data_IF_012395157959
#
_entry.id   IF_012395157959
#
_cell.length_a   1.000
_cell.length_b   1.000
_cell.length_c   1.000
_cell.angle_alpha   90.00
_cell.angle_beta   90.00
_cell.angle_gamma   90.00
#
_symmetry.space_group_name_H-M   'P 1'
#
loop_
_entity.id
_entity.type
_entity.pdbx_description
1 polymer ?
#
# COMPACT_ATOMS: atom_id res chain seq x y z
N UNK A 1 9.83 23.02 25.15
CA UNK A 1 10.38 22.39 23.87
C UNK A 1 9.94 20.77 24.07
N UNK A 2 8.97 20.63 23.17
CA UNK A 2 8.32 19.28 23.15
C UNK A 2 9.37 18.45 22.66
N UNK A 3 10.18 17.45 23.42
CA UNK A 3 10.75 16.50 22.92
C UNK A 3 10.48 15.24 22.19
N UNK A 4 10.59 15.35 20.75
CA UNK A 4 9.86 14.29 19.98
C UNK A 4 10.99 12.94 20.39
N UNK A 5 10.19 12.29 20.70
CA UNK A 5 10.74 10.97 21.19
C UNK A 5 10.11 9.84 20.54
N UNK A 6 10.80 9.84 19.21
CA UNK A 6 10.57 8.84 18.14
C UNK A 6 11.50 7.54 18.35
N UNK A 7 10.57 6.34 18.40
CA UNK A 7 11.16 4.94 18.27
C UNK A 7 11.70 4.54 16.83
N UNK A 8 12.47 4.94 15.92
CA UNK A 8 12.68 4.49 15.01
C UNK A 8 12.89 3.01 14.66
N UNK A 9 13.32 2.10 15.81
CA UNK A 9 12.90 0.35 15.67
C UNK A 9 11.77 0.06 15.91
N UNK A 10 10.77 0.85 16.35
CA UNK A 10 9.40 0.71 16.56
C UNK A 10 8.70 0.93 15.26
N UNK A 11 8.99 2.12 14.46
CA UNK A 11 8.42 2.42 13.28
C UNK A 11 8.43 1.45 12.58
N UNK A 12 9.66 0.89 11.81
CA UNK A 12 10.36 0.18 11.11
C UNK A 12 9.87 -1.32 11.38
N UNK A 13 9.45 -1.63 12.91
CA UNK A 13 8.57 -3.05 13.08
C UNK A 13 7.34 -2.92 12.50
N UNK A 14 6.73 -1.76 12.27
CA UNK A 14 5.55 -1.47 11.46
C UNK A 14 5.38 -2.09 9.98
N UNK A 15 6.32 -2.32 9.47
CA UNK A 15 6.60 -2.84 7.77
C UNK A 15 6.28 -3.69 7.38
N UNK A 16 6.72 -5.07 8.10
CA UNK A 16 6.07 -6.55 7.74
C UNK A 16 4.56 -6.53 8.06
N UNK A 17 3.71 -5.94 8.75
CA UNK A 17 2.40 -5.47 9.06
C UNK A 17 1.63 -5.12 7.78
N UNK A 18 2.34 -4.01 7.27
CA UNK A 18 1.78 -3.08 5.98
C UNK A 18 1.86 -3.78 4.80
N UNK A 19 3.27 -4.79 4.71
CA UNK A 19 3.30 -5.72 3.49
C UNK A 19 2.49 -6.66 3.48
N UNK A 20 2.71 -7.42 4.44
CA UNK A 20 1.40 -8.77 4.79
C UNK A 20 -0.06 -8.18 3.67
N UNK A 21 -0.21 -6.87 4.64
CA UNK A 21 -1.87 -6.40 4.07
C UNK A 21 -1.71 -6.40 2.79
N UNK A 22 -0.89 -5.61 2.37
CA UNK A 22 -0.78 -5.77 1.12
C UNK A 22 -1.01 -6.51 -0.02
N UNK A 23 0.28 -7.65 0.55
CA UNK A 23 0.25 -8.86 -0.33
C UNK A 23 -1.57 -9.43 -0.17
N UNK A 24 -2.38 -9.43 1.08
CA UNK A 24 -3.10 -10.36 1.22
C UNK A 24 -4.38 -9.28 0.39
N UNK A 25 -4.26 -8.21 0.14
CA UNK A 25 -5.13 -7.18 -0.74
C UNK A 25 -4.49 -7.91 -1.88
N UNK A 26 -3.85 -7.43 -2.58
CA UNK A 26 -3.24 -8.34 -3.82
C UNK A 26 -3.58 -9.55 -4.41
N UNK A 27 -3.46 -10.64 -3.71
CA UNK A 27 -4.02 -11.38 -3.47
C UNK A 27 -5.44 -11.93 -3.83
N UNK A 28 -6.30 -11.53 -2.99
CA UNK A 28 -7.93 -10.95 -2.44
C UNK A 28 -8.24 -10.62 -4.70
N UNK A 29 -7.35 -9.37 -4.54
CA UNK A 29 -7.82 -8.83 -5.93
C UNK A 29 -7.19 -10.04 -7.36
N UNK A 30 -6.54 -10.50 -7.06
CA UNK A 30 -6.24 -11.69 -7.97
C UNK A 30 -6.76 -12.48 -8.32
N UNK A 31 -7.72 -12.99 -6.79
CA UNK A 31 -8.77 -14.12 -7.63
C UNK A 31 -9.68 -13.79 -7.74
N UNK A 32 -10.49 -12.78 -7.36
CA UNK A 32 -11.26 -12.10 -7.81
C UNK A 32 -11.67 -11.87 -9.10
N UNK A 33 -10.57 -11.05 -9.49
CA UNK A 33 -9.91 -10.91 -11.49
C UNK A 33 -10.40 -12.16 -11.70
N UNK A 34 -9.32 -13.18 -11.48
CA UNK A 34 -9.56 -14.74 -12.24
C UNK A 34 -10.90 -14.99 -12.39
N UNK A 35 -11.66 -14.94 -11.12
CA UNK A 35 -13.08 -15.65 -11.16
C UNK A 35 -13.81 -14.51 -12.28
N UNK A 36 -14.16 -13.38 -12.34
CA UNK A 36 -14.58 -12.19 -13.16
C UNK A 36 -14.03 -12.91 -15.10
N UNK A 37 -13.56 -13.48 -15.36
CA UNK A 37 -12.50 -13.46 -16.25
C UNK A 37 -12.74 -14.75 -16.62
N UNK A 38 -13.14 -15.81 -15.70
CA UNK A 38 -13.12 -17.03 -15.73
C UNK A 38 -14.96 -17.52 -16.58
N UNK A 39 -16.41 -16.02 -15.65
CA UNK A 39 -17.46 -15.94 -16.08
C UNK A 39 -17.79 -15.51 -17.21
N UNK A 40 -16.98 -14.01 -17.53
CA UNK A 40 -17.05 -13.60 -19.12
C UNK A 40 -18.24 -12.72 -18.86
N UNK A 41 -18.87 -12.50 -19.76
CA UNK A 41 -20.14 -11.72 -20.31
C UNK A 41 -21.16 -12.65 -20.19
N UNK A 42 -21.89 -12.79 -18.94
CA UNK A 42 -22.86 -13.51 -18.43
C UNK A 42 -24.10 -13.44 -19.28
N UNK A 43 -24.56 -11.75 -19.76
CA UNK A 43 -25.52 -11.27 -19.61
C UNK A 43 -25.99 -10.92 -21.37
N UNK A 44 -25.24 -11.55 -22.26
CA UNK A 44 -25.96 -11.92 -23.58
C UNK A 44 -25.54 -10.89 -24.56
N UNK A 45 -25.46 -10.76 -25.34
CA UNK A 45 -26.18 -9.94 -26.51
C UNK A 45 -26.73 -9.13 -27.31
N UNK A 46 -27.83 -9.24 -26.29
CA UNK A 46 -28.78 -8.36 -26.83
C UNK A 46 -29.14 -7.10 -25.92
N UNK A 47 -30.01 -6.23 -26.49
CA UNK A 47 -30.28 -4.82 -26.12
C UNK A 47 -30.27 -4.62 -24.89
N UNK A 48 -30.80 -5.26 -24.05
CA UNK A 48 -30.51 -5.72 -22.60
C UNK A 48 -29.30 -6.19 -21.83
N UNK A 49 -28.89 -6.78 -22.38
CA UNK A 49 -27.66 -7.40 -22.36
C UNK A 49 -26.12 -6.17 -22.67
N UNK A 50 -26.00 -5.94 -23.72
CA UNK A 50 -25.76 -4.36 -23.70
C UNK A 50 -25.39 -3.30 -23.02
N UNK A 51 -26.94 -2.91 -22.60
CA UNK A 51 -27.29 -1.85 -21.51
C UNK A 51 -26.88 -2.31 -20.61
N UNK A 52 -26.51 -3.25 -19.43
CA UNK A 52 -26.62 -4.11 -18.61
C UNK A 52 -24.76 -3.41 -18.69
N UNK A 53 -23.70 -4.51 -19.72
CA UNK A 53 -22.50 -4.12 -19.89
C UNK A 53 -22.17 -2.68 -19.94
N UNK A 54 -23.10 -1.78 -20.66
CA UNK A 54 -22.47 -0.80 -20.54
C UNK A 54 -22.41 -0.09 -19.35
N UNK A 55 -22.69 -0.06 -18.26
CA UNK A 55 -23.09 0.41 -16.83
C UNK A 55 -21.98 -0.48 -15.59
N UNK A 56 -22.34 -1.55 -16.19
CA UNK A 56 -21.37 -2.74 -15.24
C UNK A 56 -19.96 -2.68 -15.64
N UNK A 57 -19.24 -3.27 -16.59
CA UNK A 57 -18.02 -3.25 -17.23
C UNK A 57 -17.18 -2.12 -16.65
N UNK A 58 -17.71 -0.94 -16.84
CA UNK A 58 -16.65 0.41 -16.06
C UNK A 58 -16.87 0.26 -14.85
N UNK A 59 -18.10 0.26 -14.11
CA UNK A 59 -18.05 0.09 -12.74
C UNK A 59 -16.94 -0.87 -11.92
N UNK A 60 -17.24 -2.30 -12.52
CA UNK A 60 -16.37 -3.37 -12.35
C UNK A 60 -15.13 -3.04 -12.09
N UNK A 61 -14.47 -2.44 -13.40
CA UNK A 61 -12.95 -2.32 -13.57
C UNK A 61 -13.01 -0.81 -13.13
N UNK A 62 -13.76 0.07 -12.24
CA UNK A 62 -12.67 0.83 -11.18
C UNK A 62 -13.09 0.23 -10.27
N UNK A 63 -13.95 -0.31 -9.59
CA UNK A 63 -13.68 -0.68 -8.50
C UNK A 63 -12.40 -1.94 -8.17
N UNK A 64 -12.00 -2.97 -9.34
CA UNK A 64 -10.42 -3.09 -9.69
C UNK A 64 -9.80 -2.39 -9.48
N UNK A 65 -9.55 -1.37 -9.86
CA UNK A 65 -8.58 -0.60 -9.94
C UNK A 65 -8.88 0.33 -8.72
N UNK A 66 -9.22 0.65 -8.05
CA UNK A 66 -9.40 1.29 -6.37
C UNK A 66 -8.92 -0.37 -5.47
N UNK A 67 -9.15 -1.23 -5.38
CA UNK A 67 -8.37 -2.07 -4.98
C UNK A 67 -7.22 -2.32 -5.63
N UNK A 68 -6.65 -2.39 -6.11
CA UNK A 68 -5.13 -2.51 -6.59
C UNK A 68 -4.33 -1.22 -6.14
N UNK A 69 -4.79 0.09 -6.00
CA UNK A 69 -4.46 1.36 -5.47
C UNK A 69 -4.18 1.01 -4.14
N UNK A 70 -5.60 0.48 -3.42
CA UNK A 70 -5.27 0.09 -1.92
C UNK A 70 -3.95 -0.62 -1.53
N UNK A 71 -3.73 -1.99 -2.26
CA UNK A 71 -2.72 -2.61 -1.85
C UNK A 71 -1.42 -2.06 -2.53
N UNK A 72 -1.11 -1.29 -3.59
CA UNK A 72 -0.04 -0.28 -3.79
C UNK A 72 0.30 0.52 -2.51
N UNK A 73 -0.55 1.33 -2.26
CA UNK A 73 -0.60 2.50 -1.23
C UNK A 73 -0.04 1.73 0.65
N UNK A 74 -1.09 0.71 0.77
CA UNK A 74 -0.13 -0.05 2.07
C UNK A 74 1.16 -0.44 2.25
N UNK A 75 1.55 -0.94 0.73
CA UNK A 75 3.21 -1.48 0.46
C UNK A 75 3.80 -0.57 0.93
N UNK A 76 3.24 0.61 0.35
CA UNK A 76 4.57 2.22 0.36
C UNK A 76 4.53 3.29 1.70
N UNK A 77 3.19 2.89 2.51
CA UNK A 77 3.26 3.18 3.48
C UNK A 77 4.31 2.43 4.88
N UNK A 78 4.47 1.01 4.25
CA UNK A 78 5.27 0.08 4.80
C UNK A 78 7.15 0.39 4.67
N UNK A 79 7.12 0.91 3.36
CA UNK A 79 8.14 1.24 3.11
C UNK A 79 8.51 2.85 3.20
N UNK A 80 7.54 3.64 3.08
CA UNK A 80 7.61 5.19 3.68
C UNK A 80 8.30 5.16 5.14
N UNK A 81 7.23 4.03 6.53
CA UNK A 81 7.51 4.11 7.36
C UNK A 81 9.18 3.53 7.81
N UNK A 82 10.09 2.74 6.97
CA UNK A 82 11.40 2.34 7.35
C UNK A 82 12.09 3.53 6.77
N UNK A 83 11.64 4.43 5.71
CA UNK A 83 12.84 5.57 4.95
C UNK A 83 12.91 6.44 6.25
N UNK A 84 11.65 6.55 6.87
CA UNK A 84 11.60 7.67 7.80
C UNK A 84 12.45 7.12 8.59
N UNK A 85 12.33 6.17 9.34
CA UNK A 85 12.71 5.59 10.80
C UNK A 85 15.18 5.88 10.53
N UNK A 86 14.98 5.31 9.31
CA UNK A 86 16.41 4.95 9.06
C UNK A 86 17.03 6.25 8.74
N UNK A 87 16.12 7.39 8.28
CA UNK A 87 16.62 9.06 8.14
C UNK A 87 16.78 9.62 9.86
N UNK A 88 15.83 8.89 10.48
CA UNK A 88 15.90 10.00 12.12
C UNK A 88 17.11 9.01 12.60
N UNK A 89 17.38 7.74 12.67
CA UNK A 89 18.43 7.15 13.38
C UNK A 89 19.96 7.52 12.28
N UNK A 90 19.75 8.39 11.17
CA UNK A 90 21.06 8.72 10.40
C UNK A 90 21.34 9.95 11.14
N UNK A 91 20.02 11.22 11.46
CA UNK A 91 20.43 11.99 12.21
C UNK A 91 20.90 12.10 13.42
N UNK A 92 20.53 11.44 14.06
CA UNK A 92 21.15 11.23 15.30
C UNK A 92 22.10 10.90 15.22
N UNK A 93 22.53 9.67 14.94
CA UNK A 93 24.45 9.22 14.75
C UNK A 93 25.22 10.36 13.97
N UNK A 94 24.44 11.22 13.10
CA UNK A 94 25.12 12.47 12.50
C UNK A 94 25.34 13.58 14.13
N UNK A 95 24.28 14.03 14.40
CA UNK A 95 24.36 14.73 15.50
C UNK A 95 25.27 14.15 16.82
N UNK A 96 24.95 13.32 17.27
CA UNK A 96 26.17 12.01 18.10
C UNK A 96 27.63 12.61 17.71
N UNK A 97 27.70 11.93 16.38
CA UNK A 97 29.14 12.38 16.01
C UNK A 97 29.92 13.77 16.08
N UNK A 98 28.84 14.84 15.30
CA UNK A 98 29.17 16.20 15.49
C UNK A 98 29.71 16.73 17.09
N UNK A 99 28.87 16.22 18.35
CA UNK A 99 29.13 16.74 19.93
C UNK A 99 29.82 16.13 20.03
N UNK A 100 30.56 15.10 19.68
CA UNK A 100 31.58 14.51 20.54
C UNK A 100 33.10 14.76 20.25
N UNK A 101 32.93 15.68 18.83
CA UNK A 101 33.96 16.20 18.62
C UNK A 101 34.58 17.31 18.81
N UNK A 102 33.41 18.18 19.16
CA UNK A 102 33.62 19.66 19.82
C UNK A 102 33.83 19.66 21.20
N UNK A 103 33.28 18.19 22.05
CA UNK A 103 33.62 18.01 23.24
C UNK A 103 35.02 17.51 23.08
N UNK A 104 36.01 16.69 22.21
CA UNK A 104 37.24 16.55 21.95
C UNK A 104 38.57 17.96 22.20
#
# INVERSE_FOLDING_TARGET
MSTLKADPEAIKATEPGFQSLATQVADALSTLKSALDAEGECWGADEIGESFAGNYTPGAEKALKAVEILSTTLSAMGSGATTTATSLEGQDQAIAAALSKDSA
#
